data_IF_550175973192
#
_entry.id   IF_550175973192
#
_cell.length_a   1.000
_cell.length_b   1.000
_cell.length_c   1.000
_cell.angle_alpha   90.00
_cell.angle_beta   90.00
_cell.angle_gamma   90.00
#
_symmetry.space_group_name_H-M   'P 1'
#
loop_
_entity.id
_entity.type
_entity.pdbx_description
1 polymer ?
#
# COMPACT_ATOMS: atom_id res chain seq x y z
N UNK A 1 15.58 17.68 1.12
CA UNK A 1 14.31 17.02 0.70
C UNK A 1 13.57 16.48 2.06
N UNK A 2 12.46 16.32 1.77
CA UNK A 2 11.71 15.89 3.14
C UNK A 2 12.13 13.79 3.13
N UNK A 3 12.39 13.45 4.54
CA UNK A 3 12.79 12.19 4.70
C UNK A 3 11.56 10.94 4.32
N UNK A 4 12.38 10.12 3.21
CA UNK A 4 11.63 9.52 2.65
C UNK A 4 11.21 8.09 3.96
N UNK A 5 9.71 8.37 3.97
CA UNK A 5 9.01 7.13 4.70
C UNK A 5 8.78 6.38 3.96
N UNK A 6 8.54 4.69 4.89
CA UNK A 6 8.10 3.39 4.34
C UNK A 6 7.01 3.20 5.23
N UNK A 7 6.52 2.00 4.24
CA UNK A 7 5.18 1.76 5.00
C UNK A 7 5.14 0.39 4.59
N UNK A 8 4.54 -0.99 5.60
CA UNK A 8 4.15 -1.72 5.20
C UNK A 8 2.72 -2.34 4.98
N UNK A 9 2.80 -3.07 3.80
CA UNK A 9 1.05 -3.14 3.38
C UNK A 9 1.06 -4.79 4.05
N UNK A 10 0.11 -5.42 4.44
CA UNK A 10 -0.17 -6.62 4.54
C UNK A 10 -1.25 -6.99 3.47
N UNK A 11 -1.10 -8.16 2.66
CA UNK A 11 -2.03 -8.71 2.04
C UNK A 11 -1.98 -10.20 2.00
N UNK A 12 -3.17 -10.68 2.29
CA UNK A 12 -2.80 -12.37 1.78
C UNK A 12 -2.93 -12.88 0.75
N UNK A 13 -1.94 -14.26 0.45
CA UNK A 13 -1.50 -14.60 -0.83
C UNK A 13 -2.50 -15.22 -1.37
N UNK A 14 -3.73 -15.91 -1.05
CA UNK A 14 -4.42 -15.94 -1.68
C UNK A 14 -5.73 -15.21 -1.74
N UNK A 15 -5.81 -13.88 -1.36
CA UNK A 15 -6.58 -13.02 -1.95
C UNK A 15 -6.14 -11.92 -2.64
N UNK A 16 -4.68 -11.73 -2.45
CA UNK A 16 -4.16 -11.25 -3.69
C UNK A 16 -2.75 -10.88 -3.43
N UNK A 17 -2.07 -11.63 -3.91
CA UNK A 17 -0.36 -11.70 -3.72
C UNK A 17 0.34 -11.03 -4.97
N UNK A 18 1.90 -10.81 -4.54
CA UNK A 18 2.76 -10.03 -4.65
C UNK A 18 2.91 -10.17 -6.24
N UNK A 19 2.61 -11.64 -6.71
CA UNK A 19 2.54 -12.03 -7.86
C UNK A 19 1.49 -11.33 -8.97
N UNK A 20 0.08 -11.18 -8.47
CA UNK A 20 -0.59 -10.63 -8.55
C UNK A 20 -0.31 -9.54 -9.32
N UNK A 21 -0.21 -8.73 -7.80
CA UNK A 21 0.56 -6.95 -8.02
C UNK A 21 1.79 -7.09 -9.62
N UNK A 22 2.35 -7.62 -9.54
CA UNK A 22 3.33 -7.79 -10.87
C UNK A 22 2.88 -8.16 -11.66
N UNK A 23 1.38 -9.06 -12.14
CA UNK A 23 1.13 -9.54 -13.41
C UNK A 23 -0.08 -8.37 -13.34
N UNK A 24 -0.08 -7.02 -12.82
CA UNK A 24 -1.46 -5.90 -13.19
C UNK A 24 -0.51 -5.62 -14.48
N UNK A 25 -1.32 -5.25 -15.56
CA UNK A 25 -1.22 -4.80 -17.03
C UNK A 25 -0.31 -3.04 -16.62
N UNK A 26 -0.89 -2.14 -15.27
CA UNK A 26 -0.15 -1.11 -15.30
C UNK A 26 0.85 -1.24 -14.20
N UNK A 27 1.10 -2.58 -13.50
CA UNK A 27 1.95 -2.45 -12.48
C UNK A 27 1.84 -1.51 -10.73
N UNK A 28 0.57 -0.99 -11.27
CA UNK A 28 -0.21 -0.81 -9.82
C UNK A 28 -1.36 -1.51 -9.49
N UNK A 29 -2.65 -1.12 -7.87
CA UNK A 29 -3.64 -1.75 -7.62
C UNK A 29 -3.95 -0.74 -6.50
N UNK A 30 -5.16 -0.62 -6.82
CA UNK A 30 -5.78 0.04 -5.78
C UNK A 30 -5.50 -0.53 -4.44
N UNK A 31 -5.28 0.18 -3.44
CA UNK A 31 -5.22 -0.55 -2.11
C UNK A 31 -6.94 -0.20 -1.10
N UNK A 32 -7.37 -1.13 -1.30
CA UNK A 32 -9.46 -0.83 -1.12
C UNK A 32 -9.21 -1.90 0.34
N UNK A 33 -10.35 -2.46 0.84
CA UNK A 33 -10.93 -3.09 1.61
C UNK A 33 -10.37 -2.79 3.63
N UNK A 34 -9.58 -1.75 3.56
CA UNK A 34 -9.57 -1.10 5.00
C UNK A 34 -10.23 -0.49 5.45
N UNK A 35 -10.72 -1.81 6.93
CA UNK A 35 -11.56 -1.57 7.83
C UNK A 35 -11.22 -1.11 9.37
N UNK A 36 -9.96 -0.97 9.47
CA UNK A 36 -9.43 -0.16 10.41
C UNK A 36 -8.82 0.96 10.64
N UNK A 37 -9.66 1.94 11.43
CA UNK A 37 -9.75 3.50 11.57
C UNK A 37 -7.98 3.88 11.46
N UNK A 38 -7.52 3.29 12.18
CA UNK A 38 -5.75 3.39 12.38
C UNK A 38 -4.98 3.52 11.35
N UNK A 39 -4.84 2.40 10.55
CA UNK A 39 -4.32 2.23 9.34
C UNK A 39 -5.01 3.31 8.00
N UNK A 40 -6.33 2.92 8.13
CA UNK A 40 -6.91 4.06 7.19
C UNK A 40 -6.33 6.23 7.25
N UNK A 41 -6.21 6.25 8.72
CA UNK A 41 -6.13 7.37 9.12
C UNK A 41 -4.48 8.19 8.68
N UNK A 42 -3.90 6.64 9.06
CA UNK A 42 -2.19 7.14 8.54
C UNK A 42 -2.29 6.71 7.08
N UNK A 43 -3.49 6.44 6.05
CA UNK A 43 -2.95 6.27 4.72
C UNK A 43 -3.18 7.73 4.16
N UNK A 44 -4.32 8.43 5.05
CA UNK A 44 -4.94 9.43 4.77
C UNK A 44 -3.80 10.77 4.74
N UNK A 45 -3.38 10.77 6.28
CA UNK A 45 -3.39 12.10 6.89
C UNK A 45 -1.47 12.33 6.46
N UNK A 46 -0.89 11.05 6.62
CA UNK A 46 0.70 10.61 6.60
C UNK A 46 1.06 10.32 5.41
N UNK A 47 0.56 9.55 4.87
CA UNK A 47 1.55 8.98 3.85
C UNK A 47 1.59 9.79 2.43
N UNK A 48 2.92 10.22 1.89
CA UNK A 48 2.82 10.95 0.95
C UNK A 48 2.98 10.32 -0.45
N UNK A 49 3.27 10.95 -1.97
CA UNK A 49 3.91 10.17 -3.32
C UNK A 49 4.94 10.25 -3.32
N UNK A 50 5.44 9.36 -3.05
CA UNK A 50 7.06 9.13 -3.60
C UNK A 50 7.57 8.34 -1.95
N UNK A 51 6.43 8.36 -1.29
CA UNK A 51 6.81 7.36 0.44
C UNK A 51 7.19 5.69 -0.46
N UNK A 52 7.77 5.02 0.33
CA UNK A 52 8.27 3.64 -0.13
C UNK A 52 7.45 2.52 0.79
N UNK A 53 7.32 1.64 -0.01
CA UNK A 53 6.34 0.39 0.28
C UNK A 53 7.57 -1.01 0.51
N UNK A 54 7.37 -1.64 1.51
CA UNK A 54 7.85 -3.28 1.97
C UNK A 54 7.45 -3.98 1.62
#
# INVERSE_FOLDING_TARGET
MAEKRYWLFKSEPNAYSFTDLMNEPDGWAEWDGVRNYQARNSMRDDMKVGDGIL
#
